data_IF_889982812704
#
_entry.id   IF_889982812704
#
_cell.length_a   1.000
_cell.length_b   1.000
_cell.length_c   1.000
_cell.angle_alpha   90.00
_cell.angle_beta   90.00
_cell.angle_gamma   90.00
#
_symmetry.space_group_name_H-M   'P 1'
#
loop_
_entity.id
_entity.type
_entity.pdbx_description
1 polymer ?
#
# COMPACT_ATOMS: atom_id res chain seq x y z
N UNK A 1 25.30 4.51 -23.28
CA UNK A 1 24.94 5.88 -22.54
C UNK A 1 23.58 5.81 -21.73
N UNK A 2 23.55 4.46 -21.34
CA UNK A 2 22.48 4.19 -19.98
C UNK A 2 22.44 4.52 -18.80
N UNK A 3 24.29 4.27 -17.53
CA UNK A 3 24.67 4.94 -16.82
C UNK A 3 24.19 6.07 -16.42
N UNK A 4 24.43 7.32 -17.59
CA UNK A 4 24.32 8.29 -17.26
C UNK A 4 22.61 9.39 -16.96
N UNK A 5 21.74 8.40 -16.86
CA UNK A 5 20.01 8.75 -16.63
C UNK A 5 20.21 8.61 -14.95
N UNK A 6 20.45 7.40 -15.06
CA UNK A 6 20.41 6.77 -13.75
C UNK A 6 21.45 7.97 -12.16
N UNK A 7 22.54 8.34 -12.87
CA UNK A 7 23.56 8.87 -12.18
C UNK A 7 22.95 10.28 -12.03
N UNK A 8 22.44 10.54 -13.00
CA UNK A 8 21.87 11.90 -13.12
C UNK A 8 20.18 12.19 -12.19
N UNK A 9 20.12 10.78 -11.96
CA UNK A 9 18.60 11.04 -10.70
C UNK A 9 19.03 11.08 -9.65
N UNK A 10 20.41 10.08 -9.04
CA UNK A 10 20.24 9.97 -7.90
C UNK A 10 21.31 11.31 -7.32
N UNK A 11 21.92 12.11 -8.39
CA UNK A 11 22.37 13.22 -8.05
C UNK A 11 21.11 14.49 -7.74
N UNK A 12 20.01 14.50 -8.58
CA UNK A 12 19.18 15.28 -8.34
C UNK A 12 18.00 14.98 -6.87
N UNK A 13 18.11 13.78 -6.53
CA UNK A 13 17.65 12.88 -5.37
C UNK A 13 18.43 13.52 -4.05
N UNK A 14 20.07 13.75 -4.17
CA UNK A 14 20.87 14.07 -3.28
C UNK A 14 20.35 15.87 -2.78
N UNK A 15 20.59 16.53 -4.44
CA UNK A 15 20.62 17.49 -4.28
C UNK A 15 19.20 18.47 -3.42
N UNK A 16 17.90 17.34 -3.29
CA UNK A 16 16.80 17.56 -2.78
C UNK A 16 16.62 17.22 -1.53
N UNK A 17 17.54 17.15 -0.79
CA UNK A 17 17.77 16.36 0.65
C UNK A 17 16.81 17.41 1.33
N UNK A 18 16.60 17.43 2.25
CA UNK A 18 16.20 18.27 3.44
C UNK A 18 16.65 16.90 4.65
N UNK A 19 17.50 17.67 5.65
CA UNK A 19 18.29 16.67 6.82
C UNK A 19 16.91 17.05 7.88
N UNK A 20 16.43 18.01 8.05
CA UNK A 20 15.60 18.27 9.04
C UNK A 20 14.02 17.38 8.89
N UNK A 21 13.80 17.71 7.40
CA UNK A 21 12.85 16.61 7.37
C UNK A 21 13.03 15.25 7.36
N UNK A 22 13.90 14.80 6.88
CA UNK A 22 14.13 13.34 7.34
C UNK A 22 14.50 12.88 8.88
N UNK A 23 14.96 13.65 9.60
CA UNK A 23 14.74 13.51 11.17
C UNK A 23 13.22 13.21 11.17
N UNK A 24 12.43 14.29 11.05
CA UNK A 24 10.96 13.79 11.33
C UNK A 24 10.34 12.83 10.75
N UNK A 25 10.55 12.05 9.44
CA UNK A 25 10.36 10.87 8.39
C UNK A 25 10.91 9.74 9.35
N UNK A 26 12.00 9.75 9.99
CA UNK A 26 12.27 8.48 10.39
C UNK A 26 11.48 8.23 11.53
N UNK A 27 11.48 8.86 12.63
CA UNK A 27 10.46 8.95 14.03
C UNK A 27 9.37 8.25 13.51
N UNK A 28 8.81 9.14 12.64
CA UNK A 28 7.16 8.93 12.12
C UNK A 28 7.02 7.28 11.25
N UNK A 29 7.72 7.05 10.44
CA UNK A 29 8.11 5.67 9.72
C UNK A 29 8.49 4.62 10.64
N UNK A 30 8.95 5.30 12.15
CA UNK A 30 9.28 3.77 13.37
C UNK A 30 10.52 3.43 12.65
N UNK A 31 12.04 3.99 12.63
CA UNK A 31 13.02 3.15 11.92
C UNK A 31 13.83 2.85 12.93
N UNK A 32 13.23 2.44 13.90
CA UNK A 32 14.43 2.24 15.23
C UNK A 32 14.63 0.63 15.27
N UNK A 33 15.42 -0.16 16.06
CA UNK A 33 15.20 -1.23 16.35
C UNK A 33 13.84 -1.95 17.16
N UNK A 34 13.59 -2.84 15.84
CA UNK A 34 12.58 -4.12 16.01
C UNK A 34 10.92 -3.16 15.83
N UNK A 35 11.23 -2.54 14.87
CA UNK A 35 9.98 -1.56 14.68
C UNK A 35 9.91 -1.49 13.18
N UNK A 36 8.94 -1.31 12.61
CA UNK A 36 8.28 -2.02 11.14
C UNK A 36 9.17 -1.18 10.37
N UNK A 37 9.80 -0.18 10.52
CA UNK A 37 10.52 0.55 9.22
C UNK A 37 12.18 0.77 9.55
N UNK A 38 12.68 -0.42 10.35
CA UNK A 38 14.02 -0.80 10.58
C UNK A 38 15.16 -0.47 9.86
N UNK A 39 15.93 -0.09 9.90
CA UNK A 39 16.95 0.37 8.24
C UNK A 39 16.42 1.34 7.19
N UNK A 40 15.45 1.76 7.56
CA UNK A 40 15.01 2.94 6.03
C UNK A 40 16.00 4.18 6.88
N UNK A 41 16.33 4.58 5.43
CA UNK A 41 17.09 5.79 5.16
C UNK A 41 16.26 7.05 4.55
N UNK A 42 15.99 8.36 5.12
CA UNK A 42 15.41 9.17 4.55
C UNK A 42 16.14 10.35 4.37
N UNK A 43 15.87 10.61 2.59
CA UNK A 43 16.13 12.29 2.30
C UNK A 43 15.47 13.53 2.87
N UNK A 44 14.31 12.85 3.47
CA UNK A 44 13.40 14.30 3.53
C UNK A 44 12.38 15.15 2.22
N UNK A 45 12.29 13.83 1.17
CA UNK A 45 11.81 14.77 -0.06
C UNK A 45 10.68 14.66 0.11
N UNK A 46 9.61 15.13 -0.45
CA UNK A 46 8.41 14.56 0.01
C UNK A 46 7.76 14.46 -1.48
N UNK A 47 6.21 13.42 -1.59
CA UNK A 47 5.63 12.53 -2.70
C UNK A 47 5.71 13.59 -4.26
N UNK A 48 5.24 14.70 -3.64
CA UNK A 48 4.78 15.37 -4.66
C UNK A 48 6.17 15.63 -5.38
N UNK A 49 7.07 15.95 -5.06
CA UNK A 49 8.62 16.09 -5.37
C UNK A 49 9.08 14.78 -6.57
N UNK A 50 8.93 13.60 -5.54
CA UNK A 50 9.02 12.44 -6.53
C UNK A 50 8.70 12.14 -7.60
N UNK A 51 6.98 12.41 -7.50
CA UNK A 51 5.87 12.01 -8.74
C UNK A 51 6.57 12.99 -9.70
N UNK A 52 6.98 14.69 -9.98
CA UNK A 52 7.77 14.87 -10.73
C UNK A 52 8.97 14.68 -11.09
N UNK A 53 9.93 13.90 -10.59
CA UNK A 53 11.16 13.29 -11.17
C UNK A 53 10.44 11.85 -11.51
N UNK A 54 9.41 11.17 -11.20
CA UNK A 54 8.79 10.06 -11.72
C UNK A 54 8.31 10.46 -13.31
N UNK A 55 7.88 11.50 -13.36
CA UNK A 55 7.06 11.60 -14.91
C UNK A 55 8.49 11.97 -16.16
N UNK A 56 9.97 12.57 -14.98
CA UNK A 56 10.86 12.81 -15.69
C UNK A 56 11.68 11.38 -16.34
N UNK A 57 11.61 10.80 -15.14
CA UNK A 57 12.63 9.59 -15.29
C UNK A 57 11.23 7.82 -15.98
N UNK A 58 10.28 8.23 -16.82
CA UNK A 58 9.83 7.31 -17.26
C UNK A 58 9.94 5.82 -17.85
N UNK A 59 11.25 6.54 -18.88
CA UNK A 59 12.18 5.96 -19.86
C UNK A 59 13.24 5.21 -19.14
N UNK A 60 13.44 4.76 -16.99
CA UNK A 60 14.22 3.95 -17.06
C UNK A 60 13.87 2.30 -17.11
N UNK A 61 15.03 1.97 -17.17
CA UNK A 61 14.66 0.22 -17.54
C UNK A 61 14.35 -0.12 -16.41
N UNK A 62 14.35 -1.81 -16.33
CA UNK A 62 13.59 -2.13 -15.16
C UNK A 62 15.00 -2.99 -14.29
N UNK A 63 16.09 -3.24 -14.88
CA UNK A 63 17.42 -3.12 -14.12
C UNK A 63 17.67 -1.60 -13.01
N UNK A 64 17.60 -0.57 -13.68
CA UNK A 64 17.47 0.53 -12.58
C UNK A 64 16.51 0.82 -11.69
N UNK A 65 15.18 0.36 -12.41
CA UNK A 65 14.14 -0.15 -11.12
C UNK A 65 14.47 -0.64 -9.96
N UNK A 66 14.82 -2.16 -10.12
CA UNK A 66 14.95 -2.67 -9.29
C UNK A 66 16.44 -1.99 -8.30
N UNK A 67 17.49 -1.35 -9.37
CA UNK A 67 18.81 -1.09 -8.04
C UNK A 67 17.93 0.41 -7.20
N UNK A 68 16.91 0.89 -7.51
CA UNK A 68 15.86 2.29 -6.48
C UNK A 68 15.41 1.19 -6.05
N UNK A 69 14.85 -0.04 -6.28
CA UNK A 69 13.56 -0.29 -4.93
C UNK A 69 14.28 -1.16 -4.14
N UNK A 70 15.77 -1.61 -4.34
CA UNK A 70 16.70 -2.25 -3.71
C UNK A 70 17.58 -1.27 -2.21
N UNK A 71 17.39 -0.28 -2.45
CA UNK A 71 17.84 0.99 -1.66
C UNK A 71 17.66 1.24 -0.49
N UNK A 72 18.54 1.01 0.35
CA UNK A 72 18.08 1.45 1.92
C UNK A 72 17.33 2.61 1.78
N UNK A 73 17.46 3.60 0.87
CA UNK A 73 17.16 4.89 0.77
C UNK A 73 15.13 4.70 0.54
N UNK A 74 14.16 5.41 1.26
CA UNK A 74 12.65 4.93 1.45
C UNK A 74 12.34 5.81 0.26
N UNK A 75 12.96 6.81 -0.52
CA UNK A 75 12.56 7.56 -1.38
C UNK A 75 12.86 7.30 -2.78
N UNK A 76 14.03 6.49 -2.81
CA UNK A 76 14.59 5.84 -4.00
C UNK A 76 13.70 4.88 -4.45
N UNK A 77 12.99 4.16 -2.87
CA UNK A 77 12.27 2.83 -3.66
C UNK A 77 10.87 3.25 -3.79
N UNK A 78 10.16 4.33 -2.87
CA UNK A 78 9.14 5.23 -3.78
C UNK A 78 8.93 5.91 -5.08
N UNK A 79 9.98 6.48 -5.26
CA UNK A 79 10.25 6.07 -6.32
C UNK A 79 10.19 5.69 -7.44
N UNK A 80 11.08 4.78 -7.56
CA UNK A 80 10.95 3.45 -8.43
C UNK A 80 9.60 2.55 -8.63
N UNK A 81 8.85 2.73 -7.27
CA UNK A 81 7.11 2.70 -7.13
C UNK A 81 6.46 3.50 -8.18
N UNK A 82 6.59 4.49 -8.11
CA UNK A 82 6.09 5.96 -8.86
C UNK A 82 6.38 5.55 -10.20
N UNK A 83 7.15 5.25 -10.49
CA UNK A 83 7.73 4.98 -12.44
C UNK A 83 7.32 4.01 -12.72
N UNK A 84 6.70 2.84 -11.61
CA UNK A 84 6.18 1.66 -12.02
C UNK A 84 4.64 1.92 -12.54
N UNK A 85 4.17 2.52 -12.11
CA UNK A 85 2.91 2.84 -12.32
C UNK A 85 2.82 3.77 -13.24
N UNK A 86 3.62 4.85 -13.21
CA UNK A 86 3.89 5.95 -14.43
C UNK A 86 4.00 4.45 -16.09
N UNK A 87 4.65 4.06 -16.04
CA UNK A 87 4.78 2.68 -17.20
C UNK A 87 3.69 1.80 -17.50
N UNK A 88 3.44 1.61 -16.29
CA UNK A 88 1.84 0.79 -16.24
C UNK A 88 0.55 1.29 -16.89
N UNK A 89 0.63 2.87 -16.24
CA UNK A 89 -0.59 3.35 -17.05
C UNK A 89 -0.71 4.14 -18.42
N UNK A 90 1.29 3.93 -18.97
CA UNK A 90 1.23 4.66 -20.55
C UNK A 90 1.18 3.40 -21.26
N UNK A 91 1.06 2.29 -21.11
CA UNK A 91 1.09 1.34 -22.38
C UNK A 91 0.44 0.06 -21.48
N UNK A 92 -0.75 -1.06 -22.40
CA UNK A 92 -1.23 -1.85 -21.68
C UNK A 92 -0.10 -3.37 -21.72
N UNK A 93 0.49 -2.81 -22.75
CA UNK A 93 1.59 -3.82 -23.27
C UNK A 93 2.31 -4.18 -22.24
N UNK A 94 2.34 -3.28 -21.55
CA UNK A 94 3.74 -3.17 -20.32
C UNK A 94 3.30 -3.36 -18.70
N UNK A 95 2.12 -3.53 -19.15
CA UNK A 95 0.89 -4.04 -17.23
C UNK A 95 1.46 -5.12 -16.92
N UNK A 96 1.64 -6.17 -17.75
CA UNK A 96 2.06 -7.68 -17.62
C UNK A 96 2.98 -7.90 -17.23
N UNK A 97 3.94 -7.21 -17.71
CA UNK A 97 5.48 -6.69 -17.18
C UNK A 97 5.97 -6.06 -15.58
N UNK A 98 4.97 -4.88 -15.86
CA UNK A 98 4.72 -4.40 -14.53
C UNK A 98 4.82 -5.17 -13.48
N UNK A 99 3.12 -5.78 -13.43
CA UNK A 99 2.54 -7.01 -11.95
C UNK A 99 3.65 -7.77 -11.71
N UNK A 100 4.55 -8.41 -13.09
CA UNK A 100 5.32 -9.60 -12.55
C UNK A 100 6.28 -8.49 -11.75
N UNK A 101 7.06 -7.98 -12.53
CA UNK A 101 7.98 -7.15 -11.58
C UNK A 101 7.84 -6.65 -10.19
N UNK A 102 6.67 -6.17 -9.99
CA UNK A 102 5.78 -6.11 -8.22
C UNK A 102 5.82 -7.17 -7.79
N UNK A 103 5.39 -8.53 -8.01
CA UNK A 103 5.39 -9.77 -7.71
C UNK A 103 6.50 -10.01 -6.96
N UNK A 104 7.95 -10.26 -7.84
CA UNK A 104 8.88 -10.48 -8.18
C UNK A 104 9.80 -9.53 -7.01
N UNK A 105 9.24 -8.15 -7.01
CA UNK A 105 10.19 -7.47 -5.70
C UNK A 105 9.45 -6.69 -4.42
N UNK A 106 8.18 -7.77 -4.01
CA UNK A 106 7.59 -7.43 -3.16
C UNK A 106 7.97 -7.48 -2.00
N UNK A 107 9.04 -7.90 -1.68
CA UNK A 107 10.04 -8.14 -0.54
C UNK A 107 10.65 -6.61 0.16
N UNK A 108 11.03 -5.78 -1.19
CA UNK A 108 11.38 -4.31 -0.97
C UNK A 108 10.35 -3.24 -0.86
N UNK A 109 8.76 -3.54 -0.96
CA UNK A 109 7.97 -2.66 -0.51
C UNK A 109 7.39 -3.11 0.96
N UNK A 110 8.59 -2.85 1.66
CA UNK A 110 8.41 -3.86 3.13
C UNK A 110 8.53 -2.07 3.96
N UNK A 111 7.51 -1.16 3.32
CA UNK A 111 6.57 -0.21 4.51
C UNK A 111 4.97 -0.12 3.95
N UNK A 112 4.35 0.84 4.57
CA UNK A 112 2.63 1.01 4.63
C UNK A 112 2.58 2.13 3.17
N UNK A 113 3.59 2.99 3.24
CA UNK A 113 2.81 4.24 2.42
C UNK A 113 3.46 3.40 0.86
N UNK A 114 4.69 2.99 0.61
CA UNK A 114 5.28 2.00 -0.54
C UNK A 114 3.65 1.34 -1.11
N UNK A 115 3.62 0.43 0.02
CA UNK A 115 2.68 -0.46 -0.48
C UNK A 115 0.62 -0.01 -0.81
N UNK A 116 0.53 1.38 -0.23
CA UNK A 116 -0.59 1.80 -0.28
C UNK A 116 -0.65 2.67 -1.15
N UNK A 117 0.25 3.10 -2.19
CA UNK A 117 0.61 4.01 -3.36
C UNK A 117 0.43 3.43 -4.69
N UNK A 118 0.68 2.20 -4.31
CA UNK A 118 1.36 1.36 -5.56
C UNK A 118 0.52 0.08 -5.82
N UNK A 119 -0.17 -0.73 -4.90
CA UNK A 119 -0.69 -2.07 -4.83
C UNK A 119 -2.06 -1.80 -5.57
N UNK A 120 -3.02 -0.86 -4.73
CA UNK A 120 -4.15 -0.41 -5.85
C UNK A 120 -4.14 0.01 -7.45
N UNK A 121 -3.03 0.48 -7.66
CA UNK A 121 -3.13 0.87 -8.71
C UNK A 121 -2.50 0.02 -10.00
N UNK A 122 -1.18 -1.38 -9.53
CA UNK A 122 -0.49 -2.34 -10.25
C UNK A 122 -1.50 -3.52 -9.81
N UNK A 123 -1.24 -3.80 -8.65
CA UNK A 123 -1.63 -5.33 -8.18
C UNK A 123 -3.52 -5.33 -8.45
N UNK A 124 -4.42 -4.49 -7.76
CA UNK A 124 -5.89 -4.08 -7.80
C UNK A 124 -5.89 -3.77 -9.72
N UNK A 125 -5.46 -3.24 -9.94
CA UNK A 125 -6.23 -2.60 -11.42
C UNK A 125 -5.72 -4.14 -12.26
N UNK A 126 -4.48 -4.62 -12.43
CA UNK A 126 -4.26 -5.81 -12.50
C UNK A 126 -4.63 -7.55 -12.69
N UNK A 127 -5.32 -7.10 -11.39
CA UNK A 127 -6.27 -8.75 -10.94
C UNK A 127 -7.52 -8.22 -10.93
N UNK A 128 -8.19 -7.31 -11.62
CA UNK A 128 -9.79 -7.02 -11.43
C UNK A 128 -10.33 -7.75 -12.29
N UNK A 129 -10.13 -7.96 -13.93
CA UNK A 129 -10.53 -8.75 -15.09
C UNK A 129 -9.79 -10.06 -14.59
N UNK A 130 -8.87 -10.55 -13.62
CA UNK A 130 -8.52 -11.88 -13.87
C UNK A 130 -8.59 -12.88 -12.41
N UNK A 131 -8.20 -14.04 -12.69
CA UNK A 131 -7.63 -14.04 -11.21
C UNK A 131 -7.63 -14.01 -10.18
N UNK A 132 -8.11 -13.25 -9.02
CA UNK A 132 -7.56 -12.65 -7.75
C UNK A 132 -7.44 -13.62 -6.74
N UNK A 133 -7.32 -14.72 -7.10
CA UNK A 133 -7.23 -15.84 -5.93
C UNK A 133 -6.10 -16.20 -5.41
N UNK A 134 -4.94 -15.21 -6.04
CA UNK A 134 -3.21 -14.70 -5.18
C UNK A 134 -3.47 -13.69 -4.13
N UNK A 135 -4.44 -12.95 -4.02
CA UNK A 135 -4.87 -11.89 -2.65
C UNK A 135 -4.91 -12.92 -1.81
N UNK A 136 -5.60 -13.77 -1.78
CA UNK A 136 -6.46 -14.53 -0.60
C UNK A 136 -5.33 -15.30 -0.39
N UNK A 137 -4.46 -15.83 -0.97
CA UNK A 137 -3.15 -16.65 -0.36
C UNK A 137 -2.16 -15.89 0.21
N UNK A 138 -1.98 -14.79 -0.44
CA UNK A 138 -1.38 -13.19 0.17
C UNK A 138 -1.77 -13.01 1.74
N UNK A 139 -3.10 -13.16 1.77
CA UNK A 139 -3.81 -12.56 2.79
C UNK A 139 -3.65 -13.52 4.62
N UNK A 140 -2.88 -15.11 3.95
CA UNK A 140 -2.76 -15.70 4.58
C UNK A 140 -1.14 -16.40 4.88
N UNK A 141 -0.33 -15.44 4.46
CA UNK A 141 0.77 -15.18 4.47
C UNK A 141 1.22 -14.99 5.73
N UNK A 142 2.54 -15.06 6.32
CA UNK A 142 2.67 -14.98 7.66
C UNK A 142 3.88 -13.16 7.50
N UNK A 143 4.20 -13.13 5.79
CA UNK A 143 4.84 -11.77 6.01
C UNK A 143 3.70 -10.55 6.31
N UNK A 144 4.19 -9.69 6.84
CA UNK A 144 3.24 -8.23 7.02
C UNK A 144 2.82 -7.42 6.00
N UNK A 145 3.79 -7.30 5.27
CA UNK A 145 3.80 -6.52 3.61
C UNK A 145 3.13 -7.50 2.78
N UNK A 146 2.81 -8.44 2.94
CA UNK A 146 2.34 -9.03 1.85
C UNK A 146 1.07 -9.45 1.88
N UNK A 147 0.52 -9.35 3.27
CA UNK A 147 -0.86 -9.65 3.66
C UNK A 147 -1.65 -7.86 3.54
N UNK A 148 -0.68 -7.08 3.59
CA UNK A 148 -1.27 -5.59 3.57
C UNK A 148 -1.45 -5.12 2.06
N UNK A 149 -0.57 -5.54 1.12
CA UNK A 149 -0.40 -5.79 -0.21
C UNK A 149 -2.03 -6.19 -0.75
N UNK A 150 -1.99 -7.62 -0.12
CA UNK A 150 -3.92 -8.42 -0.48
C UNK A 150 -4.36 -7.41 -0.32
N UNK A 151 -5.13 -7.25 0.94
CA UNK A 151 -5.59 -6.06 1.29
C UNK A 151 -6.26 -5.25 0.97
N UNK A 152 -5.09 -3.97 0.58
CA UNK A 152 -4.81 -2.64 0.00
C UNK A 152 -5.18 -2.99 -1.77
N UNK A 153 -4.46 -4.11 -2.45
CA UNK A 153 -4.84 -4.25 -3.70
C UNK A 153 -6.53 -3.74 -3.96
N UNK A 154 -7.39 -4.35 -2.82
CA UNK A 154 -8.63 -5.01 -3.05
C UNK A 154 -9.32 -3.17 -3.71
N UNK A 155 -8.93 -1.97 -3.40
CA UNK A 155 -9.20 -1.06 -3.37
C UNK A 155 -9.45 -0.44 -4.69
N UNK A 156 -8.88 -1.22 -5.42
CA UNK A 156 -9.30 -0.89 -7.01
C UNK A 156 -10.72 -1.75 -7.37
N UNK A 157 -10.85 -2.98 -6.73
CA UNK A 157 -12.02 -3.69 -6.80
C UNK A 157 -13.12 -2.76 -6.11
N UNK A 158 -13.14 -1.88 -4.59
CA UNK A 158 -14.00 -1.69 -4.28
C UNK A 158 -14.41 -0.05 -4.59
N UNK A 159 -13.22 0.23 -5.61
CA UNK A 159 -13.58 1.79 -6.69
C UNK A 159 -14.49 1.49 -7.65
N UNK A 160 -14.36 0.01 -8.08
CA UNK A 160 -15.14 -0.83 -8.62
C UNK A 160 -17.01 -0.99 -8.70
N UNK A 161 -16.92 -0.90 -7.50
CA UNK A 161 -18.44 -1.32 -6.69
C UNK A 161 -18.14 -3.32 -6.43
N UNK A 162 -16.83 -3.85 -6.71
CA UNK A 162 -16.67 -5.16 -6.61
C UNK A 162 -16.21 -5.43 -4.75
N UNK A 163 -17.29 -5.85 -3.73
CA UNK A 163 -16.54 -6.09 -2.13
C UNK A 163 -16.02 -7.47 -2.15
N UNK A 164 -16.68 -8.49 -2.53
CA UNK A 164 -16.03 -9.84 -2.78
C UNK A 164 -15.10 -10.30 -1.88
N UNK A 165 -13.83 -9.45 -2.81
CA UNK A 165 -12.48 -9.92 -2.28
C UNK A 165 -12.05 -9.38 -0.94
N UNK A 166 -12.84 -7.90 -1.22
CA UNK A 166 -12.11 -7.14 0.16
C UNK A 166 -12.89 -7.56 1.40
N UNK A 167 -14.26 -8.07 1.25
CA UNK A 167 -14.52 -8.68 2.44
C UNK A 167 -14.18 -10.25 2.69
N UNK A 168 -14.00 -10.84 2.02
CA UNK A 168 -12.95 -12.32 1.93
C UNK A 168 -12.08 -12.22 2.78
N UNK A 169 -11.17 -11.20 2.54
CA UNK A 169 -9.72 -10.58 2.91
C UNK A 169 -9.60 -10.49 4.30
N UNK A 170 -10.87 -9.80 4.57
CA UNK A 170 -11.14 -9.04 5.81
C UNK A 170 -11.73 -9.86 6.73
N UNK A 171 -12.13 -10.64 6.44
CA UNK A 171 -12.78 -12.61 7.34
C UNK A 171 -11.68 -12.94 7.85
N UNK A 172 -10.47 -13.07 7.20
CA UNK A 172 -9.33 -13.92 6.96
C UNK A 172 -8.47 -13.33 7.74
N UNK A 173 -8.43 -11.62 7.77
CA UNK A 173 -7.49 -11.08 8.81
C UNK A 173 -8.15 -10.44 10.15
N UNK A 174 -9.57 -10.83 10.85
CA UNK A 174 -10.38 -10.59 11.48
C UNK A 174 -9.03 -10.86 13.27
N UNK A 175 -8.14 -12.29 13.07
CA UNK A 175 -7.78 -12.54 14.02
C UNK A 175 -6.18 -12.20 13.67
N UNK A 176 -5.60 -11.18 12.92
CA UNK A 176 -4.22 -10.80 12.60
C UNK A 176 -3.77 -9.93 13.91
N UNK A 177 -2.38 -10.42 14.16
CA UNK A 177 -1.98 -9.16 15.76
C UNK A 177 -1.34 -8.04 15.41
N UNK A 178 -1.08 -7.99 13.95
CA UNK A 178 -0.48 -6.07 13.68
C UNK A 178 -1.22 -5.60 13.51
N UNK A 179 -1.13 -4.46 14.39
CA UNK A 179 -1.89 -2.75 14.16
C UNK A 179 -1.95 -2.58 12.84
N UNK A 180 -1.16 -2.40 12.07
CA UNK A 180 -0.87 -2.07 10.39
C UNK A 180 -1.94 -2.98 9.59
N UNK A 181 -2.30 -4.29 9.61
CA UNK A 181 -3.01 -5.05 9.21
C UNK A 181 -4.54 -4.56 9.76
N UNK A 182 -4.76 -4.34 10.62
CA UNK A 182 -5.85 -3.68 11.53
C UNK A 182 -6.46 -2.62 10.84
N UNK A 183 -5.34 -1.86 10.33
CA UNK A 183 -5.71 -0.56 9.62
C UNK A 183 -5.89 -0.19 8.76
N UNK A 184 -5.42 -1.28 7.62
CA UNK A 184 -5.82 -1.56 6.72
C UNK A 184 -7.15 -2.25 5.94
N UNK A 185 -7.68 -3.67 6.83
CA UNK A 185 -9.08 -3.39 6.86
C UNK A 185 -10.15 -2.96 7.45
N UNK A 186 -9.75 -2.02 8.58
CA UNK A 186 -10.64 -1.24 9.02
C UNK A 186 -11.00 -0.05 7.93
N UNK A 187 -9.67 0.54 7.00
CA UNK A 187 -10.06 1.27 6.00
C UNK A 187 -10.35 0.52 4.88
N UNK A 188 -10.12 -0.20 4.41
CA UNK A 188 -10.73 -1.24 3.57
C UNK A 188 -12.83 -1.01 3.91
N UNK A 189 -13.06 -1.79 4.94
CA UNK A 189 -14.51 -1.76 5.61
C UNK A 189 -15.21 -0.53 5.47
N UNK A 190 -14.26 0.62 5.60
CA UNK A 190 -14.77 2.38 5.53
C UNK A 190 -14.81 2.33 3.89
N UNK A 191 -14.09 2.29 3.30
CA UNK A 191 -14.12 2.70 1.89
C UNK A 191 -15.11 1.89 1.03
N UNK A 192 -15.52 0.85 1.61
CA UNK A 192 -17.16 -0.31 1.14
C UNK A 192 -18.14 0.78 1.32
N UNK A 193 -18.16 0.95 2.76
CA UNK A 193 -19.36 1.48 3.51
C UNK A 193 -19.74 3.22 2.79
N UNK A 194 -18.86 3.65 2.16
CA UNK A 194 -19.03 4.70 1.57
C UNK A 194 -19.69 4.75 0.12
N UNK A 195 -19.66 3.99 -0.13
CA UNK A 195 -19.97 3.35 -1.47
C UNK A 195 -21.42 2.29 -1.06
N UNK A 196 -21.71 1.05 -0.32
CA UNK A 196 -22.25 0.72 0.17
C UNK A 196 -22.31 0.01 1.34
N UNK A 197 -23.14 1.48 2.42
CA UNK A 197 -23.27 1.42 3.70
C UNK A 197 -24.02 -0.32 4.59
N UNK A 198 -24.99 -0.61 3.45
CA UNK A 198 -25.56 -1.99 3.85
C UNK A 198 -24.64 -2.96 4.34
N UNK A 199 -23.56 -3.18 3.15
CA UNK A 199 -22.51 -4.28 3.21
C UNK A 199 -21.56 -4.12 3.78
N UNK A 200 -21.32 -3.20 4.65
CA UNK A 200 -20.73 -2.86 5.69
C UNK A 200 -21.10 -2.72 6.97
N UNK A 201 -22.51 -2.77 7.08
CA UNK A 201 -23.03 -2.66 8.09
C UNK A 201 -23.25 -4.33 8.40
N UNK A 202 -23.87 -4.71 7.28
CA UNK A 202 -23.76 -6.70 7.44
C UNK A 202 -22.55 -7.33 7.67
N UNK A 203 -21.46 -6.86 7.11
CA UNK A 203 -20.25 -7.46 8.10
C UNK A 203 -19.91 -7.17 9.04
N UNK A 204 -20.30 -6.01 9.79
CA UNK A 204 -19.69 -5.44 11.34
C UNK A 204 -20.73 -6.35 12.14
N UNK A 205 -22.14 -6.50 11.57
CA UNK A 205 -23.16 -7.13 12.18
C UNK A 205 -22.43 -8.77 12.87
N UNK A 206 -22.25 -9.19 11.51
CA UNK A 206 -21.67 -10.46 11.87
C UNK A 206 -19.89 -10.53 12.24
N UNK A 207 -19.88 -9.82 12.22
CA UNK A 207 -17.70 -9.88 12.99
C UNK A 207 -17.46 -8.71 14.25
N UNK A 208 -18.36 -7.78 14.35
CA UNK A 208 -17.43 -6.88 15.33
C UNK A 208 -17.02 -7.27 16.46
N UNK A 209 -17.69 -8.19 16.97
CA UNK A 209 -17.22 -8.62 18.74
C UNK A 209 -15.78 -9.46 18.88
N UNK A 210 -15.45 -10.25 16.90
CA UNK A 210 -14.41 -10.46 16.96
C UNK A 210 -13.29 -9.81 16.65
N UNK A 211 -13.55 -8.33 16.44
CA UNK A 211 -12.39 -6.96 15.48
C UNK A 211 -11.98 -6.75 16.46
N UNK A 212 -10.65 -6.53 16.39
CA UNK A 212 -9.68 -5.88 16.83
C UNK A 212 -9.93 -4.47 17.29
N UNK A 213 -10.07 -3.99 18.39
CA UNK A 213 -10.42 -1.81 18.29
C UNK A 213 -9.95 -1.39 17.80
N UNK A 214 -8.92 -1.21 17.08
CA UNK A 214 -7.85 -0.67 16.03
C UNK A 214 -9.06 -0.84 14.90
N UNK A 215 -9.11 -2.42 14.39
CA UNK A 215 -9.43 -2.35 12.83
C UNK A 215 -11.17 -1.77 12.96
N UNK A 216 -12.15 -2.02 14.25
CA UNK A 216 -13.60 -1.40 13.97
C UNK A 216 -13.63 0.09 14.22
N UNK A 217 -12.55 0.55 15.03
CA UNK A 217 -12.70 1.71 15.00
C UNK A 217 -12.61 2.81 13.61
N UNK A 218 -11.83 2.28 12.74
CA UNK A 218 -11.28 2.70 11.24
C UNK A 218 -12.24 2.25 10.41
N UNK A 219 -13.19 1.43 10.61
CA UNK A 219 -14.21 0.95 9.87
C UNK A 219 -15.46 2.18 9.91
N UNK A 220 -16.06 2.19 11.36
CA UNK A 220 -16.91 2.93 11.43
C UNK A 220 -16.85 4.79 11.87
N UNK A 221 -15.44 5.13 11.21
CA UNK A 221 -14.93 6.74 11.34
C UNK A 221 -16.20 7.45 10.82
N UNK A 222 -16.82 6.91 9.53
CA UNK A 222 -17.31 7.52 8.96
C UNK A 222 -19.40 7.20 9.71
N UNK A 223 -19.50 6.58 10.74
CA UNK A 223 -20.73 6.52 11.24
C UNK A 223 -20.89 7.47 12.04
N UNK A 224 -21.98 8.13 12.62
CA UNK A 224 -22.57 8.99 12.98
C UNK A 224 -22.47 8.25 14.88
N UNK A 225 -22.21 9.33 15.52
CA UNK A 225 -21.79 8.96 17.39
C UNK A 225 -23.17 7.60 17.67
N UNK A 226 -23.91 8.05 17.67
CA UNK A 226 -24.88 6.48 18.20
C UNK A 226 -24.56 5.13 17.42
N UNK A 227 -24.31 5.28 16.32
CA UNK A 227 -24.41 3.72 15.71
C UNK A 227 -22.43 3.28 15.85
N UNK A 228 -21.65 4.39 15.93
CA UNK A 228 -20.77 4.38 16.92
C UNK A 228 -20.25 3.25 18.34
N UNK A 229 -21.33 4.01 18.74
CA UNK A 229 -20.97 3.61 20.18
C UNK A 229 -22.00 1.79 20.44
N UNK A 230 -22.94 2.06 19.54
CA UNK A 230 -23.58 0.37 19.42
C UNK A 230 -22.77 -0.28 19.24
N UNK A 231 -21.84 -0.17 17.67
CA UNK A 231 -20.81 -1.45 17.67
C UNK A 231 -19.36 -1.41 18.46
N UNK A 232 -19.26 -0.22 19.15
CA UNK A 232 -18.16 -0.41 20.01
C UNK A 232 -18.23 -1.12 21.16
N UNK A 233 -19.90 -1.13 21.60
CA UNK A 233 -20.27 -1.83 22.90
C UNK A 233 -21.28 -2.66 23.28
N UNK A 234 -21.65 -3.45 22.08
CA UNK A 234 -22.77 -4.25 21.89
C UNK A 234 -21.67 -5.45 21.85
N UNK A 235 -21.94 -6.32 22.88
CA UNK A 235 -21.70 -7.55 22.99
C UNK A 235 -22.05 -8.86 22.30
#
# INVERSE_FOLDING_TARGET
MKSSSFNELKKQLRQKQNFEKAKILQRFFKTGPGEYGEGDVFLGIIVPELRKLAKVYILLDFPDLTRLLQSPIHEERMLSLLILMQKYQKNADSQTTCYQFYVDHKAYINNWDLVDVSAPHIIGHYLFDRDASILLRWAKSRHLWTKRIAMISTFHFIREHEFDNALKIAELLLNDQHDLIHKAVGWMLREIGKRDILIEKQFLDQHHVLMPRTMLRYAIEKFDEKERLFYLFKQ
#
